data_IF_638147814416
#
_entry.id   IF_638147814416
#
_cell.length_a   1.000
_cell.length_b   1.000
_cell.length_c   1.000
_cell.angle_alpha   90.00
_cell.angle_beta   90.00
_cell.angle_gamma   90.00
#
_symmetry.space_group_name_H-M   'P 1'
#
loop_
_entity.id
_entity.type
_entity.pdbx_description
1 polymer ?
#
# COMPACT_ATOMS: atom_id res chain seq x y z
N UNK A 1 31.59 -4.57 13.43
CA UNK A 1 30.72 -4.13 13.80
C UNK A 1 29.49 -3.75 12.81
N UNK A 2 29.05 -4.65 11.54
CA UNK A 2 28.46 -3.82 10.66
C UNK A 2 26.55 -3.81 11.23
N UNK A 3 26.08 -2.51 11.39
CA UNK A 3 24.88 -2.41 11.83
C UNK A 3 24.46 -2.78 10.77
N UNK A 4 23.53 -4.31 10.79
CA UNK A 4 22.49 -4.75 9.88
C UNK A 4 21.19 -3.39 10.41
N UNK A 5 21.33 -2.61 9.56
CA UNK A 5 19.53 -1.95 9.09
C UNK A 5 18.50 -2.87 9.15
N UNK A 6 18.51 -3.53 10.22
CA UNK A 6 16.83 -4.03 10.61
C UNK A 6 15.94 -3.11 9.91
N UNK A 7 15.62 -3.22 8.69
CA UNK A 7 14.18 -2.34 8.08
C UNK A 7 13.34 -3.10 9.39
N UNK A 8 13.07 -1.76 9.60
CA UNK A 8 11.66 -1.58 11.28
C UNK A 8 10.00 -2.47 10.22
N UNK A 9 9.95 -3.83 10.40
CA UNK A 9 9.04 -4.16 9.52
C UNK A 9 7.88 -3.35 10.38
N UNK A 10 6.92 -2.83 9.65
CA UNK A 10 5.68 -2.08 9.42
C UNK A 10 4.88 -3.39 10.18
N UNK A 11 4.29 -3.02 11.24
CA UNK A 11 2.85 -4.27 11.93
C UNK A 11 2.10 -3.30 11.60
N UNK A 12 0.86 -4.01 11.15
CA UNK A 12 -0.41 -3.66 11.55
C UNK A 12 -1.13 -3.74 12.67
N UNK A 13 -2.47 -3.22 13.20
CA UNK A 13 -2.58 -2.93 14.16
C UNK A 13 -3.08 -4.19 15.10
N UNK A 14 -3.25 -5.77 14.10
CA UNK A 14 -3.79 -7.07 14.59
C UNK A 14 -1.91 -7.71 14.54
N UNK A 15 -0.88 -7.31 14.03
CA UNK A 15 0.21 -7.70 14.21
C UNK A 15 0.96 -8.61 12.61
N UNK A 16 0.09 -8.00 11.95
CA UNK A 16 0.61 -8.74 10.53
C UNK A 16 1.42 -7.46 10.11
N UNK A 17 2.53 -8.56 9.33
CA UNK A 17 3.65 -7.66 8.48
C UNK A 17 3.00 -7.00 7.25
N UNK A 18 3.17 -5.78 7.36
CA UNK A 18 2.86 -4.68 6.33
C UNK A 18 4.17 -4.54 5.21
N UNK A 19 3.76 -5.93 4.23
CA UNK A 19 4.89 -6.22 3.68
C UNK A 19 5.31 -5.47 2.52
N UNK A 20 3.86 -5.10 1.64
CA UNK A 20 3.67 -4.02 0.26
C UNK A 20 3.08 -2.85 0.20
N UNK A 21 3.42 -2.44 -0.60
CA UNK A 21 2.89 -0.87 -0.87
C UNK A 21 2.19 -0.71 -2.02
N UNK A 22 1.17 -0.15 -2.13
CA UNK A 22 0.39 0.17 -2.84
C UNK A 22 0.33 1.50 -2.93
N UNK A 23 0.30 1.80 -4.80
CA UNK A 23 0.54 3.25 -5.20
C UNK A 23 -0.85 3.17 -6.00
N UNK A 24 -1.56 4.68 -5.81
CA UNK A 24 -2.85 4.82 -6.09
C UNK A 24 -2.53 5.48 -7.37
N UNK A 25 -2.81 6.21 -8.62
CA UNK A 25 -2.62 6.70 -9.44
C UNK A 25 -4.40 7.55 -10.26
N UNK A 26 -4.73 8.89 -9.52
CA UNK A 26 -5.94 9.45 -9.61
C UNK A 26 -5.45 10.38 -10.68
N UNK A 27 -5.78 9.93 -12.07
CA UNK A 27 -5.37 10.74 -13.47
C UNK A 27 -5.20 10.02 -14.53
N UNK A 28 -4.74 8.41 -14.25
CA UNK A 28 -4.30 8.10 -15.07
C UNK A 28 -2.98 7.67 -15.23
N UNK A 29 -2.23 7.01 -16.26
CA UNK A 29 -1.00 6.48 -16.06
C UNK A 29 -0.32 7.36 -17.05
N UNK A 30 -0.66 8.39 -17.69
CA UNK A 30 -0.33 9.08 -18.77
C UNK A 30 -0.72 10.69 -17.90
N UNK A 31 0.43 11.57 -18.66
CA UNK A 31 0.56 13.23 -18.32
C UNK A 31 0.19 13.68 -17.00
N UNK A 32 1.48 13.27 -16.08
CA UNK A 32 2.28 14.45 -15.49
C UNK A 32 1.52 15.35 -14.55
N UNK A 33 0.30 14.83 -13.82
CA UNK A 33 0.17 15.49 -12.33
C UNK A 33 -0.88 14.15 -11.70
N UNK A 34 -0.25 12.79 -11.73
CA UNK A 34 -0.60 12.07 -10.87
C UNK A 34 -0.87 12.30 -9.79
N UNK A 35 -1.73 12.46 -9.00
CA UNK A 35 -2.16 12.60 -7.71
C UNK A 35 -2.03 11.16 -7.06
N UNK A 36 -0.70 10.97 -6.60
CA UNK A 36 -0.30 9.42 -6.35
C UNK A 36 -0.54 9.39 -4.60
N UNK A 37 -0.78 7.98 -4.68
CA UNK A 37 -1.30 7.67 -2.88
C UNK A 37 -0.81 6.34 -2.24
N UNK A 38 0.19 6.83 -1.94
CA UNK A 38 1.55 5.37 -1.49
C UNK A 38 0.72 5.27 -0.16
N UNK A 39 0.80 3.61 -0.10
CA UNK A 39 0.06 3.03 1.47
C UNK A 39 0.77 1.81 1.57
N UNK A 40 0.61 1.37 3.08
CA UNK A 40 2.05 -0.03 3.12
C UNK A 40 0.60 -0.66 3.57
N UNK A 41 0.78 -1.84 3.19
CA UNK A 41 -0.58 -3.10 3.23
C UNK A 41 0.41 -4.48 3.63
N UNK A 42 -0.20 -5.69 4.04
CA UNK A 42 -0.45 -7.22 3.73
C UNK A 42 -0.51 -7.46 2.53
N UNK A 43 -0.22 -8.47 2.16
CA UNK A 43 -0.52 -8.94 0.97
C UNK A 43 -2.19 -9.01 0.69
N UNK A 44 -2.79 -9.44 1.73
CA UNK A 44 -4.17 -10.05 1.85
C UNK A 44 -4.83 -8.40 1.11
N UNK A 45 -4.63 -7.29 2.28
CA UNK A 45 -4.73 -5.90 2.15
C UNK A 45 -4.81 -5.23 0.56
N UNK A 46 -3.48 -5.49 0.08
CA UNK A 46 -3.09 -5.18 -1.19
C UNK A 46 -4.00 -5.68 -2.29
N UNK A 47 -3.95 -7.14 -1.99
CA UNK A 47 -5.22 -8.04 -2.87
C UNK A 47 -6.63 -7.45 -2.89
N UNK A 48 -7.39 -7.51 -1.81
CA UNK A 48 -8.84 -7.13 -2.07
C UNK A 48 -8.75 -5.14 -2.38
N UNK A 49 -7.65 -4.88 -1.84
CA UNK A 49 -7.58 -2.78 -2.78
C UNK A 49 -7.91 -3.11 -4.46
N UNK A 50 -6.26 -3.93 -4.41
CA UNK A 50 -6.20 -4.14 -5.95
C UNK A 50 -7.79 -4.27 -7.38
N UNK A 51 -7.92 -5.36 -6.65
CA UNK A 51 -10.10 -5.42 -7.36
C UNK A 51 -10.70 -4.89 -6.79
N UNK A 52 -10.96 -3.73 -5.71
CA UNK A 52 -11.93 -3.08 -5.68
C UNK A 52 -11.38 -1.84 -6.95
N UNK A 53 -10.17 -1.38 -6.86
CA UNK A 53 -9.67 -0.54 -7.44
C UNK A 53 -9.46 -0.10 -9.07
N UNK A 54 -9.50 -2.23 -9.09
CA UNK A 54 -10.06 -2.23 -10.68
C UNK A 54 -11.08 -1.94 -11.04
N UNK A 55 -11.94 -2.75 -10.21
CA UNK A 55 -13.25 -2.26 -10.17
C UNK A 55 -13.77 -0.87 -10.44
N UNK A 56 -13.40 0.05 -10.08
CA UNK A 56 -13.68 1.45 -9.82
C UNK A 56 -13.02 2.53 -10.75
N UNK A 57 -12.38 1.66 -11.80
CA UNK A 57 -11.40 2.45 -13.08
C UNK A 57 -10.33 2.99 -12.83
N UNK A 58 -9.66 2.59 -11.15
CA UNK A 58 -8.72 3.15 -10.68
C UNK A 58 -7.59 2.69 -11.17
N UNK A 59 -6.42 3.45 -11.52
CA UNK A 59 -4.90 2.58 -11.95
C UNK A 59 -4.31 2.67 -10.67
N UNK A 60 -3.21 1.23 -9.50
CA UNK A 60 -3.00 0.94 -8.84
C UNK A 60 -1.54 0.02 -9.36
N UNK A 61 -0.93 0.32 -8.59
CA UNK A 61 0.47 -0.41 -8.25
C UNK A 61 0.88 -1.47 -7.11
N UNK A 62 1.10 -2.43 -6.98
CA UNK A 62 1.46 -2.73 -6.17
C UNK A 62 3.43 -3.73 -5.93
N UNK A 63 3.97 -3.31 -4.65
CA UNK A 63 5.31 -3.76 -5.02
C UNK A 63 6.16 -4.08 -3.61
N UNK A 64 6.89 -4.48 -3.16
CA UNK A 64 7.29 -4.67 -1.86
C UNK A 64 7.98 -3.21 -1.47
N UNK A 65 8.56 -2.38 -1.70
CA UNK A 65 9.28 -1.15 -1.41
C UNK A 65 8.17 -0.49 -0.86
N UNK A 66 8.58 -1.26 0.89
CA UNK A 66 8.20 -0.67 2.03
C UNK A 66 9.07 0.50 2.55
N UNK A 67 8.71 1.70 3.17
CA UNK A 67 9.99 2.61 3.67
C UNK A 67 9.17 2.72 4.82
N UNK A 68 10.45 3.29 6.20
CA UNK A 68 9.76 4.04 6.56
C UNK A 68 8.74 4.90 6.81
N UNK A 69 7.75 5.51 7.43
CA UNK A 69 6.33 6.61 7.14
C UNK A 69 5.92 6.69 5.93
N UNK A 70 5.43 5.61 5.39
CA UNK A 70 4.32 5.50 4.36
C UNK A 70 2.97 5.14 5.21
N UNK A 71 1.93 5.70 4.84
CA UNK A 71 0.94 5.87 5.80
C UNK A 71 0.47 4.36 5.25
N UNK A 72 -0.54 3.83 6.63
CA UNK A 72 -1.41 2.32 6.16
C UNK A 72 -2.24 2.87 5.24
N UNK A 73 -2.61 1.75 4.29
CA UNK A 73 -3.57 1.48 3.60
C UNK A 73 -5.52 1.51 4.52
N UNK A 74 -5.57 2.47 4.48
CA UNK A 74 -7.36 2.78 4.93
C UNK A 74 -7.60 1.24 5.24
N UNK A 75 -8.13 0.73 5.96
CA UNK A 75 -8.96 -0.21 6.23
C UNK A 75 -10.47 0.10 6.07
N UNK A 76 -11.09 0.25 4.75
CA UNK A 76 -12.50 -0.85 4.51
C UNK A 76 -12.94 -0.81 5.79
N UNK A 77 -13.32 -0.46 6.81
CA UNK A 77 -13.97 -0.92 8.19
C UNK A 77 -15.33 -1.73 7.79
N UNK A 78 -15.45 -3.15 7.57
CA UNK A 78 -16.55 -3.57 7.01
C UNK A 78 -17.55 -2.92 7.65
N UNK A 79 -18.26 -2.49 7.94
CA UNK A 79 -19.66 -1.98 8.66
C UNK A 79 -20.16 -3.07 8.59
N UNK A 80 -20.46 -3.32 10.11
CA UNK A 80 -21.12 -4.79 11.09
C UNK A 80 -22.76 -4.08 10.74
#
# INVERSE_FOLDING_TARGET
>A
MTGSTEGKVLFDSLGEALTHRVTVYLGGPDDGAELTMEYAATWKEASDFTVAAVHAGLAVTVDGRIRPGLRRLPRYGFRH
#
